data_IF_973226304991
#
_entry.id   IF_973226304991
#
_cell.length_a   1.000
_cell.length_b   1.000
_cell.length_c   1.000
_cell.angle_alpha   90.00
_cell.angle_beta   90.00
_cell.angle_gamma   90.00
#
_symmetry.space_group_name_H-M   'P 1'
#
loop_
_entity.id
_entity.type
_entity.pdbx_description
1 polymer ?
#
# COMPACT_ATOMS: atom_id res chain seq x y z
N UNK A 1 -19.60 -21.43 13.56
CA UNK A 1 -20.02 -20.48 14.68
C UNK A 1 -19.38 -20.77 16.05
N UNK A 2 -19.21 -21.70 16.67
CA UNK A 2 -19.03 -21.87 18.02
C UNK A 2 -17.32 -22.24 17.91
N UNK A 3 -17.18 -23.18 17.20
CA UNK A 3 -15.44 -22.80 16.77
C UNK A 3 -14.85 -21.86 16.29
N UNK A 4 -15.25 -21.13 15.82
CA UNK A 4 -15.22 -19.32 15.26
C UNK A 4 -15.14 -18.54 16.35
N UNK A 5 -15.80 -18.43 17.41
CA UNK A 5 -15.68 -17.69 18.50
C UNK A 5 -14.46 -18.72 19.63
N UNK A 6 -14.10 -19.79 19.42
CA UNK A 6 -12.93 -20.27 20.33
C UNK A 6 -11.95 -20.16 19.65
N UNK A 7 -11.53 -20.19 18.23
CA UNK A 7 -10.69 -19.68 17.43
C UNK A 7 -10.21 -17.67 17.30
N UNK A 8 -11.62 -17.27 17.79
CA UNK A 8 -11.40 -16.06 17.88
C UNK A 8 -10.69 -15.52 19.20
N UNK A 9 -11.19 -15.89 20.20
CA UNK A 9 -10.12 -16.04 21.48
C UNK A 9 -8.33 -16.05 21.25
N UNK A 10 -8.22 -16.58 20.28
CA UNK A 10 -6.37 -16.96 20.34
C UNK A 10 -6.34 -16.04 19.00
N UNK A 11 -7.11 -15.76 18.04
CA UNK A 11 -6.79 -14.59 16.50
C UNK A 11 -6.91 -13.29 17.12
N UNK A 12 -5.55 -12.92 16.49
CA UNK A 12 -5.70 -11.14 16.85
C UNK A 12 -6.18 -10.43 15.89
N UNK A 13 -7.03 -9.45 15.74
CA UNK A 13 -7.96 -8.89 14.48
C UNK A 13 -6.75 -7.99 13.70
N UNK A 14 -6.99 -8.15 12.65
CA UNK A 14 -5.88 -7.14 11.67
C UNK A 14 -6.54 -6.16 11.32
N UNK A 15 -5.52 -4.74 11.12
CA UNK A 15 -6.16 -3.79 10.47
C UNK A 15 -4.70 -3.56 9.36
N UNK A 16 -5.04 -3.49 8.01
CA UNK A 16 -4.68 -3.84 6.78
C UNK A 16 -4.45 -2.40 6.28
N UNK A 17 -3.71 -1.60 6.11
CA UNK A 17 -3.45 -1.05 4.95
C UNK A 17 -2.54 -1.50 3.93
N UNK A 18 -3.75 -1.17 2.63
CA UNK A 18 -2.93 -2.13 1.25
C UNK A 18 -2.44 -0.93 0.20
N UNK A 19 -1.40 -0.13 0.52
CA UNK A 19 -1.29 1.01 0.16
C UNK A 19 -0.16 0.58 -1.13
N UNK A 20 -0.52 1.71 -2.24
CA UNK A 20 0.31 1.26 -3.46
C UNK A 20 1.55 1.14 -3.34
N UNK A 21 2.23 2.02 -2.45
CA UNK A 21 3.73 1.80 -2.24
C UNK A 21 4.45 1.38 -0.52
N UNK A 22 3.48 1.07 0.11
CA UNK A 22 3.66 0.59 1.55
C UNK A 22 2.61 0.14 1.94
N UNK A 23 2.77 -1.11 2.74
CA UNK A 23 1.45 -1.87 3.05
C UNK A 23 1.72 -1.82 4.97
N UNK A 24 1.10 -1.20 5.28
CA UNK A 24 1.38 -1.47 7.29
C UNK A 24 -0.35 -2.32 7.65
N UNK A 25 0.63 -3.10 8.49
CA UNK A 25 -0.52 -3.97 9.46
C UNK A 25 -0.27 -3.54 10.96
N UNK A 26 -1.89 -3.44 11.28
CA UNK A 26 -1.69 -3.24 13.16
C UNK A 26 -2.47 -4.39 13.38
N UNK A 27 -2.27 -4.88 14.20
CA UNK A 27 -2.82 -5.74 15.33
C UNK A 27 -3.22 -4.79 16.63
N UNK A 28 -4.83 -5.50 16.65
CA UNK A 28 -5.63 -4.88 17.76
C UNK A 28 -4.69 -4.98 19.24
N UNK A 29 -4.54 -3.89 19.67
CA UNK A 29 -4.04 -4.23 21.45
C UNK A 29 -2.36 -4.08 21.14
N UNK A 30 -1.82 -3.82 19.41
CA UNK A 30 -0.49 -4.11 19.63
C UNK A 30 0.04 -2.65 19.12
N UNK A 31 -0.61 -2.47 18.41
CA UNK A 31 -0.09 -1.55 16.94
C UNK A 31 -0.21 -1.97 16.01
N UNK A 32 1.05 -0.84 15.48
CA UNK A 32 1.40 -1.00 14.01
C UNK A 32 2.86 -2.20 14.69
N UNK A 33 2.74 -3.35 13.51
CA UNK A 33 3.46 -4.57 13.78
C UNK A 33 4.51 -4.90 12.67
N UNK A 34 3.71 -4.00 11.45
CA UNK A 34 4.36 -4.53 9.88
C UNK A 34 4.09 -3.20 9.55
N UNK A 35 5.27 -2.28 8.65
CA UNK A 35 5.53 -1.34 7.40
C UNK A 35 6.52 -1.78 6.85
N UNK A 36 6.10 -2.14 5.94
CA UNK A 36 6.85 -2.64 4.72
C UNK A 36 6.25 -1.84 3.10
N UNK A 37 7.57 -1.78 2.16
CA UNK A 37 7.27 -1.21 0.51
C UNK A 37 5.97 -2.65 -0.08
N UNK A 38 5.05 -2.04 -0.31
CA UNK A 38 4.36 -3.19 -1.12
C UNK A 38 4.94 -3.50 -2.15
N UNK A 39 5.45 -4.71 -2.35
CA UNK A 39 6.30 -5.33 -3.83
C UNK A 39 6.90 -6.50 -2.93
N UNK A 40 6.77 -7.27 -3.91
CA UNK A 40 6.91 -9.11 -3.86
C UNK A 40 7.77 -9.05 -5.08
N UNK A 41 8.86 -10.39 -4.57
CA UNK A 41 9.70 -10.78 -5.76
C UNK A 41 9.46 -11.72 -5.82
N UNK A 42 9.46 -12.03 -7.02
CA UNK A 42 9.26 -14.22 -7.62
C UNK A 42 9.92 -14.39 -8.82
N UNK A 43 10.03 -15.87 -8.44
CA UNK A 43 11.10 -16.38 -9.23
C UNK A 43 9.74 -17.31 -10.25
N UNK A 44 10.54 -17.16 -11.57
CA UNK A 44 9.23 -17.40 -12.27
C UNK A 44 10.10 -18.89 -12.92
N UNK A 45 9.45 -20.05 -13.02
CA UNK A 45 9.99 -21.06 -13.60
C UNK A 45 9.82 -21.11 -15.16
N UNK A 46 10.99 -21.89 -15.60
CA UNK A 46 10.66 -21.95 -17.67
C UNK A 46 9.52 -22.96 -17.81
N UNK A 47 9.27 -23.59 -16.72
CA UNK A 47 7.98 -24.50 -17.63
C UNK A 47 7.02 -24.68 -16.36
N UNK A 48 6.92 -24.01 -15.42
CA UNK A 48 5.89 -24.18 -14.54
C UNK A 48 4.98 -22.84 -14.61
N UNK A 49 3.71 -23.42 -14.04
CA UNK A 49 2.40 -21.86 -13.86
C UNK A 49 2.46 -21.12 -12.05
N UNK A 50 3.77 -22.05 -11.72
CA UNK A 50 3.68 -21.15 -10.71
C UNK A 50 4.43 -20.54 -10.19
N UNK A 51 4.30 -19.26 -9.91
CA UNK A 51 5.66 -18.11 -9.25
C UNK A 51 5.92 -18.45 -8.07
N UNK A 52 6.95 -18.61 -7.59
CA UNK A 52 7.41 -18.95 -5.97
C UNK A 52 7.63 -18.00 -5.59
N UNK A 53 7.19 -17.26 -4.76
CA UNK A 53 7.57 -16.08 -3.51
C UNK A 53 9.10 -16.43 -3.28
N UNK A 54 10.15 -15.06 -3.66
CA UNK A 54 11.78 -15.04 -2.82
C UNK A 54 11.44 -14.38 -1.71
N UNK A 55 11.21 -13.07 -2.02
CA UNK A 55 10.83 -12.02 -0.82
C UNK A 55 9.30 -11.06 -1.11
N UNK A 56 9.16 -10.79 0.31
CA UNK A 56 8.14 -9.31 0.16
C UNK A 56 8.81 -8.32 1.10
N UNK A 57 7.93 -7.18 0.31
CA UNK A 57 8.64 -5.63 1.32
C UNK A 57 9.73 -5.34 1.11
N UNK A 58 10.64 -4.78 1.86
CA UNK A 58 11.88 -4.16 2.00
C UNK A 58 12.97 -5.07 0.73
N UNK A 59 13.26 -6.35 1.36
CA UNK A 59 14.21 -7.49 0.27
C UNK A 59 13.27 -7.25 -0.96
N UNK A 60 12.34 -7.36 -1.16
CA UNK A 60 11.66 -7.75 -2.42
C UNK A 60 11.76 -5.76 -2.88
N UNK A 61 11.46 -4.77 -2.12
CA UNK A 61 11.69 -3.02 -2.90
C UNK A 61 13.81 -3.08 -3.52
N UNK A 62 14.82 -3.68 -2.97
CA UNK A 62 15.94 -3.82 -3.00
C UNK A 62 16.60 -4.51 -3.87
N UNK A 63 15.16 -5.69 -4.49
CA UNK A 63 15.47 -6.50 -6.12
C UNK A 63 15.20 -5.21 -7.52
N UNK A 64 14.45 -4.23 -7.03
CA UNK A 64 13.80 -3.63 -8.21
C UNK A 64 15.26 -3.68 -9.00
N UNK A 65 14.99 -3.52 -10.27
CA UNK A 65 15.93 -3.01 -11.38
C UNK A 65 17.39 -3.81 -10.83
N UNK A 66 17.57 -4.63 -10.12
CA UNK A 66 18.80 -5.78 -9.76
C UNK A 66 18.50 -6.91 -10.15
N UNK A 67 17.44 -7.25 -10.17
CA UNK A 67 16.73 -8.89 -10.35
C UNK A 67 17.53 -9.26 -11.83
N UNK A 68 18.00 -10.77 -11.99
CA UNK A 68 18.66 -11.51 -13.03
C UNK A 68 17.40 -12.04 -13.93
N UNK A 69 17.06 -12.10 -14.97
CA UNK A 69 16.10 -12.26 -16.07
C UNK A 69 15.07 -13.24 -15.12
N UNK A 70 14.79 -14.22 -14.27
CA UNK A 70 14.19 -15.14 -14.32
C UNK A 70 13.32 -14.48 -12.65
N UNK A 71 13.99 -13.46 -12.14
CA UNK A 71 12.91 -12.98 -10.99
C UNK A 71 12.38 -11.60 -11.60
N UNK A 72 11.45 -11.66 -10.70
CA UNK A 72 10.55 -10.30 -11.34
C UNK A 72 10.18 -9.88 -9.86
N UNK A 73 10.39 -7.86 -9.72
CA UNK A 73 9.78 -7.43 -8.16
C UNK A 73 8.36 -6.55 -9.18
N UNK A 74 7.34 -7.27 -8.26
CA UNK A 74 6.17 -6.40 -8.76
C UNK A 74 5.74 -5.75 -7.54
N UNK A 75 5.03 -4.76 -8.07
CA UNK A 75 3.61 -3.89 -7.19
C UNK A 75 2.24 -4.45 -7.13
N UNK A 76 1.73 -5.11 -6.93
CA UNK A 76 0.85 -6.05 -6.52
C UNK A 76 -0.80 -4.63 -6.81
N UNK A 77 -0.76 -3.30 -6.24
CA UNK A 77 -1.22 -2.42 -5.84
C UNK A 77 -0.37 -1.56 -6.95
N UNK A 78 -1.62 -0.85 -7.63
CA UNK A 78 -1.19 0.45 -8.40
C UNK A 78 -2.49 1.20 -8.94
N UNK A 79 -2.19 2.58 -8.72
CA UNK A 79 -3.26 3.97 -8.65
C UNK A 79 -4.36 3.36 -8.00
N UNK A 80 -4.42 2.65 -6.88
CA UNK A 80 -5.01 2.48 -5.60
C UNK A 80 -6.32 1.46 -5.56
N UNK A 81 -5.95 0.48 -7.35
CA UNK A 81 -6.49 -0.96 -7.46
C UNK A 81 -5.46 -2.35 -7.50
N UNK A 82 -6.31 -3.42 -7.24
CA UNK A 82 -5.09 -4.29 -7.22
C UNK A 82 -4.92 -4.81 -8.81
N UNK A 83 -3.23 -4.97 -9.40
CA UNK A 83 -2.96 -5.22 -10.53
C UNK A 83 -2.63 -6.53 -10.29
N UNK A 84 -2.51 -7.09 -9.75
CA UNK A 84 -2.08 -8.39 -9.39
C UNK A 84 -2.90 -9.02 -8.41
N UNK A 85 -3.73 -10.18 -8.56
CA UNK A 85 -4.67 -10.23 -7.24
C UNK A 85 -3.75 -11.70 -6.75
N UNK A 86 -3.07 -12.67 -7.43
CA UNK A 86 -2.23 -13.65 -7.01
C UNK A 86 -1.34 -13.60 -5.82
N UNK A 87 -0.73 -11.82 -6.66
CA UNK A 87 0.55 -11.44 -5.88
C UNK A 87 -0.42 -10.82 -4.65
N UNK A 88 -1.41 -10.08 -4.75
CA UNK A 88 -1.71 -9.35 -3.74
C UNK A 88 -2.06 -10.25 -2.95
N UNK A 89 -3.15 -11.35 -2.98
CA UNK A 89 -3.60 -12.74 -1.75
C UNK A 89 -1.93 -13.26 -1.49
N UNK A 90 -0.73 -13.36 -2.22
CA UNK A 90 0.35 -13.81 -1.26
C UNK A 90 0.98 -13.04 -0.71
N UNK A 91 0.36 -11.32 -0.55
CA UNK A 91 1.15 -10.59 0.04
C UNK A 91 0.23 -10.69 1.31
N UNK A 92 -0.58 -10.61 1.26
CA UNK A 92 -1.63 -10.59 2.55
C UNK A 92 -1.48 -11.95 3.26
N UNK A 93 -1.40 -13.03 2.47
CA UNK A 93 -1.20 -14.05 3.47
C UNK A 93 0.30 -14.05 4.36
N UNK A 94 1.64 -13.92 3.59
CA UNK A 94 2.59 -13.42 3.81
C UNK A 94 3.12 -12.67 5.49
N UNK A 95 1.52 -11.37 5.27
CA UNK A 95 1.63 -10.71 6.40
C UNK A 95 0.83 -11.54 7.46
N UNK A 96 -0.65 -12.22 7.32
CA UNK A 96 -1.17 -12.86 8.29
C UNK A 96 0.29 -13.96 8.57
N UNK A 97 0.70 -14.54 8.14
CA UNK A 97 2.01 -15.74 8.71
C UNK A 97 2.71 -15.13 9.72
N UNK A 98 3.30 -14.01 9.42
CA UNK A 98 4.82 -13.11 9.70
C UNK A 98 3.76 -12.88 11.18
N UNK A 99 2.63 -12.02 11.45
CA UNK A 99 1.77 -11.64 12.24
C UNK A 99 1.51 -12.81 13.19
N UNK A 100 1.33 -13.86 12.90
CA UNK A 100 0.89 -15.23 13.56
C UNK A 100 2.17 -16.24 13.98
N UNK A 101 3.55 -15.82 13.86
CA UNK A 101 4.37 -16.89 13.63
C UNK A 101 4.07 -18.29 13.21
N UNK A 102 3.62 -18.15 12.27
CA UNK A 102 3.50 -19.19 11.28
C UNK A 102 2.42 -20.57 11.93
N UNK A 103 1.67 -19.79 13.23
CA UNK A 103 0.68 -21.00 13.68
C UNK A 103 -0.57 -20.78 12.54
N UNK A 104 -0.61 -21.37 11.25
CA UNK A 104 -1.45 -22.15 10.33
C UNK A 104 -3.10 -21.69 10.49
N UNK A 105 -3.36 -22.62 11.60
CA UNK A 105 -4.75 -22.28 12.24
C UNK A 105 -5.32 -21.35 12.38
N UNK A 106 -4.72 -20.15 12.81
CA UNK A 106 -5.56 -18.59 12.98
C UNK A 106 -5.96 -18.05 12.12
N UNK A 107 -7.13 -17.62 11.79
CA UNK A 107 -8.07 -17.00 10.93
C UNK A 107 -8.15 -15.83 11.60
N UNK A 108 -7.62 -14.66 11.44
CA UNK A 108 -7.98 -13.57 11.83
C UNK A 108 -9.39 -12.75 10.76
N UNK A 109 -9.89 -11.96 11.91
CA UNK A 109 -11.22 -10.89 11.17
C UNK A 109 -10.10 -9.73 10.91
N UNK A 110 -9.61 -8.91 9.54
CA UNK A 110 -9.59 -7.88 8.90
C UNK A 110 -10.43 -7.05 8.21
N UNK A 111 -9.79 -5.66 8.76
CA UNK A 111 -10.51 -4.16 8.16
C UNK A 111 -9.30 -3.79 7.48
N UNK A 112 -9.75 -3.89 5.61
CA UNK A 112 -8.36 -3.34 5.01
C UNK A 112 -8.82 -2.15 4.16
N UNK A 113 -7.96 -0.90 4.72
CA UNK A 113 -8.30 0.37 4.19
C UNK A 113 -8.82 0.64 2.08
N UNK A 114 -9.37 1.09 1.40
CA UNK A 114 -9.32 0.42 0.10
C UNK A 114 -9.50 2.27 -0.32
N UNK A 115 -9.30 2.53 -1.66
CA UNK A 115 -9.54 3.64 -1.99
C UNK A 115 -10.79 4.21 -2.10
N UNK A 116 -11.61 6.10 -2.37
CA UNK A 116 -12.84 5.65 -2.61
C UNK A 116 -13.03 5.77 -3.92
N UNK A 117 -14.50 5.21 -4.39
CA UNK A 117 -14.56 4.68 -5.60
C UNK A 117 -14.29 3.62 -6.05
N UNK A 118 -13.74 2.71 -5.15
CA UNK A 118 -13.41 1.45 -6.02
C UNK A 118 -14.58 0.67 -6.67
N UNK A 119 -15.18 0.29 -7.72
CA UNK A 119 -15.73 -0.69 -8.48
C UNK A 119 -16.65 -1.37 -7.22
N UNK A 120 -17.63 -2.16 -7.88
CA UNK A 120 -18.15 -3.88 -6.84
C UNK A 120 -17.11 -4.46 -7.50
N UNK A 121 -16.32 -4.84 -8.60
CA UNK A 121 -15.75 -5.85 -8.79
C UNK A 121 -14.42 -5.79 -7.94
N UNK A 122 -13.76 -4.61 -8.11
CA UNK A 122 -12.26 -4.44 -7.33
C UNK A 122 -12.51 -4.69 -5.89
N UNK A 123 -13.59 -3.92 -4.91
CA UNK A 123 -14.45 -4.33 -3.80
C UNK A 123 -14.26 -5.82 -3.56
N UNK A 124 -14.45 -6.31 -4.75
CA UNK A 124 -15.19 -8.03 -4.30
C UNK A 124 -13.33 -8.75 -4.21
N UNK A 125 -12.70 -8.06 -5.31
CA UNK A 125 -11.31 -8.91 -5.53
C UNK A 125 -10.68 -8.74 -3.91
N UNK A 126 -10.71 -7.70 -3.63
CA UNK A 126 -10.04 -6.83 -2.20
C UNK A 126 -10.96 -7.59 -0.93
N UNK A 127 -11.54 -8.21 -1.12
CA UNK A 127 -12.31 -9.15 -0.19
C UNK A 127 -11.78 -10.61 -0.29
N UNK A 128 -12.03 -11.18 -1.86
CA UNK A 128 -11.39 -12.34 -1.95
C UNK A 128 -10.25 -12.63 -1.37
N UNK A 129 -9.10 -11.75 -1.86
CA UNK A 129 -7.98 -12.15 -1.72
C UNK A 129 -7.79 -12.29 -0.26
N UNK A 130 -8.24 -11.21 0.48
CA UNK A 130 -8.00 -11.47 2.12
C UNK A 130 -8.51 -12.95 2.71
N UNK A 131 -10.15 -12.88 2.05
CA UNK A 131 -10.19 -14.63 2.70
C UNK A 131 -9.47 -15.56 1.92
N UNK A 132 -9.35 -15.68 0.98
CA UNK A 132 -8.06 -16.34 0.46
C UNK A 132 -6.95 -16.59 1.29
N UNK A 133 -6.61 -15.28 1.46
CA UNK A 133 -5.00 -15.27 2.17
C UNK A 133 -4.99 -15.98 3.50
N UNK A 134 -6.65 -16.12 3.88
CA UNK A 134 -6.57 -16.71 5.41
C UNK A 134 -7.58 -16.39 6.10
N UNK A 135 -8.27 -15.13 6.04
CA UNK A 135 -9.06 -14.34 6.79
C UNK A 135 -10.54 -15.40 7.00
N UNK A 136 -10.51 -14.88 8.36
CA UNK A 136 -11.83 -14.90 8.75
C UNK A 136 -13.10 -14.43 8.40
N UNK A 137 -12.72 -13.14 8.47
CA UNK A 137 -13.92 -12.48 7.76
C UNK A 137 -13.52 -10.72 7.51
N UNK A 138 -13.79 -10.15 6.28
CA UNK A 138 -12.84 -8.96 5.88
C UNK A 138 -14.24 -7.79 5.47
N UNK A 139 -13.52 -6.81 6.33
CA UNK A 139 -14.76 -5.66 6.14
C UNK A 139 -13.75 -4.25 5.50
N UNK A 140 -14.35 -3.69 4.77
CA UNK A 140 -13.23 -2.64 3.96
C UNK A 140 -13.51 -1.71 4.90
N UNK A 141 -12.97 -0.35 4.83
CA UNK A 141 -13.21 0.98 5.11
C UNK A 141 -12.46 1.95 4.06
N UNK A 142 -13.20 2.75 3.96
CA UNK A 142 -12.57 3.87 2.81
C UNK A 142 -11.11 4.62 3.33
N UNK A 143 -10.48 4.92 2.44
CA UNK A 143 -8.88 5.36 2.85
C UNK A 143 -9.51 6.94 3.55
N UNK A 144 -10.34 8.10 3.20
CA UNK A 144 -10.48 9.19 4.08
C UNK A 144 -10.87 9.05 4.91
N UNK A 145 -11.63 8.35 5.12
CA UNK A 145 -12.11 7.66 6.66
C UNK A 145 -10.89 7.36 7.44
N UNK A 146 -10.29 6.31 7.18
CA UNK A 146 -8.98 5.69 7.83
C UNK A 146 -8.06 6.70 8.37
N UNK A 147 -7.59 7.50 7.51
CA UNK A 147 -6.81 8.95 7.39
C UNK A 147 -6.98 9.99 8.85
N UNK A 148 -8.87 10.23 8.08
CA UNK A 148 -8.88 11.10 9.10
C UNK A 148 -9.45 10.59 10.61
N UNK A 149 -9.77 9.08 11.42
CA UNK A 149 -9.72 9.34 12.16
C UNK A 149 -8.25 8.85 12.99
N UNK A 150 -7.30 8.14 11.73
CA UNK A 150 -5.83 8.32 12.02
C UNK A 150 -4.95 9.99 12.62
N UNK A 151 -5.99 11.02 11.91
CA UNK A 151 -5.38 12.13 12.20
C UNK A 151 -5.99 12.57 13.27
N UNK A 152 -6.92 11.80 13.99
CA UNK A 152 -7.51 11.89 15.27
C UNK A 152 -8.76 13.78 14.74
N UNK A 153 -9.01 13.82 13.61
CA UNK A 153 -10.16 14.27 13.25
C UNK A 153 -11.55 14.16 14.09
N UNK A 154 -12.39 15.27 14.53
CA UNK A 154 -13.72 14.90 15.30
C UNK A 154 -14.25 14.69 14.04
N UNK A 155 -14.81 13.60 13.43
CA UNK A 155 -15.39 13.25 12.51
C UNK A 155 -16.88 13.22 12.99
N UNK A 156 -17.33 12.81 14.30
CA UNK A 156 -18.76 12.84 14.85
C UNK A 156 -19.33 14.12 15.13
N UNK A 157 -18.67 15.19 14.95
CA UNK A 157 -19.27 16.10 15.31
C UNK A 157 -20.31 16.66 14.23
N UNK A 158 -21.05 17.40 14.41
CA UNK A 158 -21.50 18.24 13.07
C UNK A 158 -21.25 19.42 12.59
N UNK A 159 -19.68 19.34 12.14
CA UNK A 159 -18.77 19.80 11.78
C UNK A 159 -18.21 19.45 10.17
N UNK A 160 -17.88 19.70 9.45
CA UNK A 160 -17.27 19.46 8.12
C UNK A 160 -15.54 19.35 8.78
N UNK A 161 -15.32 18.39 8.28
CA UNK A 161 -13.77 18.16 8.35
C UNK A 161 -12.90 17.57 7.12
N UNK A 162 -12.38 18.37 6.68
CA UNK A 162 -11.68 17.89 5.28
C UNK A 162 -10.40 16.95 5.77
N UNK A 163 -10.44 16.33 5.00
CA UNK A 163 -8.66 15.41 4.97
C UNK A 163 -8.52 15.37 3.59
N UNK A 164 -6.81 15.01 3.41
CA UNK A 164 -6.45 15.09 2.18
C UNK A 164 -5.36 14.33 1.89
N UNK A 165 -5.48 12.96 1.73
CA UNK A 165 -4.60 12.01 1.83
C UNK A 165 -3.76 12.09 0.83
N UNK A 166 -2.15 12.45 0.62
CA UNK A 166 -1.35 11.91 -0.73
C UNK A 166 -0.48 10.71 -0.60
N UNK A 167 -0.87 9.32 -1.09
CA UNK A 167 0.13 8.58 -1.01
C UNK A 167 0.58 8.17 -2.20
N UNK A 168 1.14 7.10 -2.65
CA UNK A 168 1.97 6.42 -3.63
C UNK A 168 1.51 6.77 -5.08
N UNK A 169 0.54 6.17 -5.47
CA UNK A 169 -0.53 6.18 -6.82
C UNK A 169 -1.63 7.34 -6.37
N UNK A 170 -1.91 7.49 -5.50
CA UNK A 170 -3.28 8.58 -5.50
C UNK A 170 -3.11 9.26 -4.01
N UNK A 171 -3.97 10.39 -4.54
CA UNK A 171 -4.76 11.14 -3.87
C UNK A 171 -5.94 11.21 -3.29
N UNK A 172 -6.13 10.99 -2.17
CA UNK A 172 -8.11 10.94 -1.67
C UNK A 172 -8.23 11.93 -0.91
N UNK A 173 -9.22 12.78 -1.16
CA UNK A 173 -9.86 13.49 -1.19
C UNK A 173 -11.02 13.60 -0.01
N UNK A 174 -11.83 14.04 1.08
CA UNK A 174 -12.63 13.46 1.81
C UNK A 174 -13.19 14.41 2.80
N UNK A 175 -14.30 14.51 2.66
CA UNK A 175 -15.13 15.64 3.58
C UNK A 175 -15.87 15.36 4.33
N UNK A 176 -15.77 15.06 5.95
CA UNK A 176 -16.29 14.18 6.69
C UNK A 176 -17.25 14.57 8.23
N UNK A 177 -18.39 14.69 8.41
CA UNK A 177 -19.39 14.94 9.53
C UNK A 177 -20.02 13.94 9.66
N UNK A 178 -20.62 14.05 11.23
CA UNK A 178 -21.33 13.38 11.66
C UNK A 178 -20.79 11.81 11.49
N UNK A 179 -19.97 11.36 11.59
CA UNK A 179 -19.24 9.98 11.09
C UNK A 179 -19.59 9.08 9.67
N UNK A 180 -20.11 10.55 8.76
CA UNK A 180 -20.32 9.91 7.50
C UNK A 180 -19.38 10.74 6.70
N UNK A 181 -18.98 10.20 5.66
CA UNK A 181 -18.30 10.87 4.53
C UNK A 181 -19.54 11.27 3.61
N UNK A 182 -19.26 12.81 2.95
CA UNK A 182 -20.42 13.99 2.70
C UNK A 182 -20.08 13.81 1.68
N UNK A 183 -18.57 14.19 0.85
CA UNK A 183 -18.16 14.20 -0.38
C UNK A 183 -16.70 13.37 -0.16
N UNK A 184 -16.32 12.51 -1.25
CA UNK A 184 -15.11 12.52 -1.69
C UNK A 184 -14.62 12.22 -3.29
N UNK A 185 -13.51 12.48 -3.53
CA UNK A 185 -12.56 12.34 -4.49
C UNK A 185 -11.36 11.59 -4.62
N UNK A 186 -11.11 10.53 -5.38
CA UNK A 186 -9.68 9.90 -5.65
C UNK A 186 -8.99 10.50 -7.03
N UNK A 187 -7.89 11.11 -6.60
CA UNK A 187 -7.26 11.24 -8.31
C UNK A 187 -6.16 10.55 -8.19
N UNK A 188 -5.86 10.13 -9.61
CA UNK A 188 -4.70 9.11 -9.74
C UNK A 188 -3.30 9.85 -9.74
N UNK A 189 -3.00 10.86 -8.72
CA UNK A 189 -1.77 12.18 -8.83
C UNK A 189 -1.08 12.17 -7.43
N UNK A 190 -0.11 11.26 -6.77
CA UNK A 190 -0.14 11.33 -6.08
C UNK A 190 1.85 10.85 -6.45
N UNK A 191 2.90 10.36 -5.60
CA UNK A 191 4.03 10.27 -5.06
C UNK A 191 5.08 9.80 -6.74
N UNK A 192 4.21 8.27 -7.05
CA UNK A 192 4.65 8.00 -8.44
C UNK A 192 5.23 9.02 -9.43
N UNK A 193 3.83 10.10 -9.65
CA UNK A 193 3.68 11.21 -10.38
C UNK A 193 4.57 11.73 -10.42
N UNK A 194 4.81 12.23 -9.07
CA UNK A 194 6.07 13.31 -9.03
C UNK A 194 7.69 12.82 -9.21
N UNK A 195 7.81 11.25 -9.13
CA UNK A 195 8.54 10.83 -9.08
C UNK A 195 9.09 10.98 -10.63
N UNK A 196 8.66 10.38 -11.64
CA UNK A 196 8.05 10.04 -12.66
C UNK A 196 8.66 11.60 -13.60
N UNK A 197 7.61 12.76 -12.80
CA UNK A 197 7.83 14.44 -13.61
C UNK A 197 9.76 14.45 -13.49
N UNK A 198 10.21 13.86 -12.51
CA UNK A 198 11.10 14.01 -11.86
C UNK A 198 12.76 13.42 -12.83
N UNK A 199 12.40 12.06 -13.27
CA UNK A 199 12.90 11.47 -14.07
C UNK A 199 13.07 12.05 -15.81
N UNK A 200 11.55 12.70 -15.94
CA UNK A 200 11.59 13.07 -17.15
C UNK A 200 12.08 14.14 -17.12
N UNK A 201 12.24 15.43 -16.13
CA UNK A 201 13.23 16.71 -16.28
C UNK A 201 14.21 16.35 -16.18
N UNK A 202 15.37 15.35 -15.60
CA UNK A 202 16.25 15.06 -15.61
C UNK A 202 17.09 14.70 -17.10
N UNK A 203 15.84 14.17 -17.83
CA UNK A 203 16.10 13.40 -19.00
C UNK A 203 16.18 14.60 -19.90
N UNK A 204 15.61 15.24 -19.76
CA UNK A 204 14.77 16.79 -20.89
C UNK A 204 15.69 17.87 -20.24
N UNK A 205 16.45 17.70 -19.35
CA UNK A 205 17.08 18.87 -18.64
C UNK A 205 18.51 18.76 -19.40
N UNK A 206 18.78 17.10 -18.86
CA UNK A 206 20.57 16.95 -18.85
C UNK A 206 21.31 15.86 -19.97
N UNK A 207 19.87 15.64 -20.50
CA UNK A 207 20.51 14.29 -21.56
C UNK A 207 20.73 13.48 -20.74
N UNK A 208 20.55 13.22 -19.28
CA UNK A 208 20.56 11.69 -18.52
C UNK A 208 19.82 10.95 -18.17
N UNK A 209 19.72 9.93 -18.58
CA UNK A 209 18.51 8.64 -17.94
C UNK A 209 18.64 8.09 -16.43
N UNK A 210 17.78 8.46 -15.72
CA UNK A 210 17.31 8.28 -14.39
C UNK A 210 16.80 6.88 -13.72
N UNK A 211 16.40 6.31 -13.28
CA UNK A 211 15.57 5.18 -12.64
C UNK A 211 14.77 5.75 -11.48
N UNK A 212 13.48 5.46 -11.97
CA UNK A 212 12.51 5.46 -10.72
C UNK A 212 12.65 5.61 -9.16
N UNK A 213 13.68 5.02 -8.94
CA UNK A 213 14.04 4.93 -7.49
C UNK A 213 15.32 6.05 -7.49
N UNK A 214 15.78 6.79 -8.53
CA UNK A 214 16.62 8.03 -8.32
C UNK A 214 15.75 9.15 -8.58
N UNK A 215 14.57 8.97 -9.34
CA UNK A 215 13.63 10.25 -8.71
C UNK A 215 13.03 10.39 -7.64
N UNK A 216 12.78 9.22 -6.87
CA UNK A 216 11.83 9.24 -5.29
C UNK A 216 12.92 9.60 -4.86
N UNK A 217 14.49 9.24 -4.27
CA UNK A 217 15.87 9.88 -3.63
C UNK A 217 15.86 11.20 -4.31
N UNK A 218 15.62 11.70 -5.37
CA UNK A 218 15.47 13.34 -5.68
C UNK A 218 14.37 14.04 -4.59
N UNK A 219 13.48 13.35 -5.25
CA UNK A 219 12.25 14.20 -4.50
C UNK A 219 12.35 14.37 -3.04
N UNK A 220 12.81 13.27 -2.27
CA UNK A 220 12.81 13.14 -0.77
C UNK A 220 13.76 14.33 -0.37
N UNK A 221 14.88 14.39 -0.76
CA UNK A 221 16.00 14.85 -0.84
C UNK A 221 16.46 16.43 -1.02
N UNK A 222 15.64 16.76 -2.17
CA UNK A 222 15.83 18.19 -2.37
C UNK A 222 14.15 18.48 -3.17
N UNK A 223 13.26 17.74 -3.14
CA UNK A 223 11.92 18.27 -3.60
C UNK A 223 11.25 19.53 -2.59
N UNK A 224 11.16 20.25 -2.91
CA UNK A 224 9.94 21.27 -2.55
C UNK A 224 8.74 21.73 -3.56
N UNK A 225 7.36 21.91 -2.34
CA UNK A 225 6.76 22.41 -3.15
C UNK A 225 6.28 23.78 -3.10
N UNK A 226 7.06 25.06 -2.18
CA UNK A 226 7.19 26.42 -2.27
C UNK A 226 8.84 26.35 -2.73
N UNK A 227 8.99 27.67 -2.26
CA UNK A 227 10.30 28.47 -2.55
C UNK A 227 11.00 28.08 -1.14
N UNK A 228 12.09 27.75 -0.93
CA UNK A 228 12.95 27.52 0.18
C UNK A 228 13.60 28.34 0.31
N UNK A 229 13.94 29.38 1.40
CA UNK A 229 15.23 30.35 1.81
C UNK A 229 16.69 30.13 1.27
N UNK A 230 16.96 28.83 1.06
CA UNK A 230 17.85 28.26 1.26
C UNK A 230 17.91 26.87 -0.46
N UNK A 231 18.12 27.02 -1.06
CA UNK A 231 18.16 26.37 -2.44
C UNK A 231 18.94 24.64 -1.50
N UNK A 232 18.48 23.46 -1.53
CA UNK A 232 18.86 22.32 -1.57
C UNK A 232 19.46 21.60 -2.69
N UNK A 233 20.79 20.55 -2.83
CA UNK A 233 21.40 20.63 -4.38
C UNK A 233 21.86 18.46 -3.23
N UNK A 234 22.15 18.07 -4.91
CA UNK A 234 22.44 16.88 -4.87
C UNK A 234 22.90 16.22 -5.88
N UNK A 235 23.90 15.25 -5.96
CA UNK A 235 24.60 14.42 -6.77
C UNK A 235 23.90 13.84 -7.09
N UNK A 236 23.32 13.67 -9.08
CA UNK A 236 22.75 12.24 -9.48
C UNK A 236 23.49 11.78 -10.37
N UNK A 237 23.61 10.33 -10.47
CA UNK A 237 24.58 9.81 -11.36
C UNK A 237 23.24 8.98 -12.11
N UNK A 238 23.69 9.14 -13.22
CA UNK A 238 22.66 8.24 -14.42
C UNK A 238 23.43 7.81 -15.36
N UNK A 239 22.82 7.58 -16.40
CA UNK A 239 23.48 6.68 -17.65
C UNK A 239 23.03 7.80 -19.03
#
# INVERSE_FOLDING_TARGET
MILDQLIGFFSSDMGIDLGTANTLVLIKDKGIVINEPSVVAVERERYGSKAKILAVGKEAKDMVGKTPGNIEAIRPMKDGVIADFDMTEKMIRYFIEKTHRRKSFLRPRIIISVPYGLTQVERKAVRESALSAGAREVFLIEEPMAAAIGASLPIQEPKGNLVVDIGGGTTEIGVISLGGLVISKSIRTAGDKLDMSIVNYVKEKYNLIIGERTGEEIKITIGSAIQLPKELSMVVKGR
#
